data_IF_753207396635
#
_entry.id   IF_753207396635
#
_cell.length_a   1.000
_cell.length_b   1.000
_cell.length_c   1.000
_cell.angle_alpha   90.00
_cell.angle_beta   90.00
_cell.angle_gamma   90.00
#
_symmetry.space_group_name_H-M   'P 1'
#
loop_
_entity.id
_entity.type
_entity.pdbx_description
1 polymer ?
#
# COMPACT_ATOMS: atom_id res chain seq x y z
N UNK A 1 0.61 -5.54 24.92
CA UNK A 1 0.21 -7.29 24.40
C UNK A 1 0.65 -7.24 23.14
N UNK A 2 2.77 -7.26 22.82
CA UNK A 2 3.10 -6.98 21.52
C UNK A 2 3.21 -8.40 20.83
N UNK A 3 3.00 -8.77 19.44
CA UNK A 3 2.24 -10.23 19.36
C UNK A 3 3.51 -10.42 18.08
N UNK A 4 4.67 -9.79 17.96
CA UNK A 4 5.74 -9.97 17.00
C UNK A 4 7.08 -10.02 17.79
N UNK A 5 7.82 -11.22 18.61
CA UNK A 5 9.27 -11.43 18.63
C UNK A 5 9.47 -12.02 17.73
N UNK A 6 10.04 -11.22 16.35
CA UNK A 6 11.67 -11.87 15.68
C UNK A 6 12.32 -10.97 15.11
N UNK A 7 13.44 -10.91 16.32
CA UNK A 7 14.96 -9.58 16.26
C UNK A 7 15.39 -9.33 14.92
N UNK A 8 14.60 -7.98 14.74
CA UNK A 8 15.38 -6.89 13.77
C UNK A 8 15.57 -6.05 15.22
N UNK A 9 16.95 -5.89 15.72
CA UNK A 9 17.46 -5.08 16.66
C UNK A 9 16.53 -3.41 16.36
N UNK A 10 15.87 -2.60 17.27
CA UNK A 10 15.68 -1.37 17.49
C UNK A 10 15.17 -1.09 15.97
N UNK A 11 14.61 -1.87 14.84
CA UNK A 11 14.65 -1.61 13.43
C UNK A 11 13.07 -1.60 13.25
N UNK A 12 12.08 -2.26 14.34
CA UNK A 12 11.15 -2.74 14.20
C UNK A 12 10.43 -2.12 15.42
N UNK A 13 9.53 -1.58 15.15
CA UNK A 13 8.21 -1.31 16.38
C UNK A 13 6.59 -1.34 15.66
N UNK A 14 6.17 -2.17 16.47
CA UNK A 14 4.85 -2.80 15.86
C UNK A 14 3.54 -2.27 16.75
N UNK A 15 2.95 -1.47 15.84
CA UNK A 15 1.41 -0.82 16.47
C UNK A 15 0.09 -1.43 16.06
N UNK A 16 -0.43 -1.77 17.03
CA UNK A 16 -1.63 -2.30 16.70
C UNK A 16 -2.71 -0.94 16.64
N UNK A 17 -3.70 -1.02 15.18
CA UNK A 17 -4.56 0.61 15.15
C UNK A 17 -5.14 0.24 13.88
N UNK A 18 -5.95 1.42 13.28
CA UNK A 18 -6.07 1.74 12.27
C UNK A 18 -6.02 2.77 11.65
N UNK A 19 -5.63 2.72 10.60
CA UNK A 19 -4.97 4.16 9.57
C UNK A 19 -5.89 5.30 9.49
N UNK A 20 -7.80 4.75 9.29
CA UNK A 20 -8.59 5.89 9.45
C UNK A 20 -8.91 6.44 10.80
N UNK A 21 -8.23 6.26 11.94
CA UNK A 21 -8.12 6.63 13.03
C UNK A 21 -7.19 8.02 13.09
N UNK A 22 -7.40 9.14 12.92
CA UNK A 22 -6.24 10.31 13.13
C UNK A 22 -5.53 9.80 14.67
N UNK A 23 -5.97 9.24 15.68
CA UNK A 23 -5.24 9.62 16.55
C UNK A 23 -3.83 8.36 16.57
N UNK A 24 -4.09 7.19 15.99
CA UNK A 24 -3.38 6.17 15.38
C UNK A 24 -2.24 6.86 14.40
N UNK A 25 -2.54 7.61 13.37
CA UNK A 25 -2.02 8.33 12.38
C UNK A 25 -0.68 9.40 13.09
N UNK A 26 -1.36 9.65 13.98
CA UNK A 26 -0.11 10.41 15.00
C UNK A 26 0.88 9.73 16.22
N UNK A 27 0.04 8.75 16.49
CA UNK A 27 0.74 7.47 17.32
C UNK A 27 2.06 6.86 16.69
N UNK A 28 1.98 6.53 15.38
CA UNK A 28 2.40 5.88 14.24
C UNK A 28 3.73 7.08 13.80
N UNK A 29 3.73 8.60 14.23
CA UNK A 29 4.21 9.33 14.08
C UNK A 29 4.48 10.17 12.38
N UNK A 30 3.52 10.10 11.48
CA UNK A 30 2.76 9.61 10.70
C UNK A 30 3.99 10.92 9.57
N UNK A 31 3.45 12.60 10.83
CA UNK A 31 4.27 13.62 10.21
C UNK A 31 5.54 13.88 9.90
N UNK A 32 6.38 12.57 10.37
CA UNK A 32 8.09 12.26 9.99
C UNK A 32 8.45 11.55 9.12
N UNK A 33 7.12 10.83 8.98
CA UNK A 33 7.52 9.11 7.82
C UNK A 33 8.03 10.01 6.52
N UNK A 34 8.77 9.13 6.15
CA UNK A 34 9.19 9.53 4.85
C UNK A 34 8.50 8.50 3.70
N UNK A 35 7.91 8.19 4.00
CA UNK A 35 7.21 6.65 3.04
C UNK A 35 6.15 5.60 4.09
N UNK A 36 5.12 5.48 3.33
CA UNK A 36 4.06 4.47 3.86
C UNK A 36 3.95 3.46 2.82
N UNK A 37 3.65 2.44 3.24
CA UNK A 37 3.42 1.37 2.20
C UNK A 37 2.33 0.76 2.70
N UNK A 38 1.12 0.15 2.04
CA UNK A 38 0.17 -0.22 2.03
C UNK A 38 -0.18 -1.64 1.18
N UNK A 39 -0.26 -2.76 1.99
CA UNK A 39 -0.33 -3.72 1.52
C UNK A 39 -1.62 -4.43 1.41
N UNK A 40 -1.72 -5.11 0.61
CA UNK A 40 -3.17 -5.69 0.21
C UNK A 40 -3.26 -6.94 0.82
N UNK A 41 -4.21 -7.30 1.55
CA UNK A 41 -4.13 -8.98 1.59
C UNK A 41 -4.67 -9.88 0.91
N UNK A 42 -3.42 -10.31 0.10
CA UNK A 42 -3.64 -11.35 -1.66
C UNK A 42 -5.06 -12.12 -1.48
N UNK A 43 -4.93 -12.76 -0.29
CA UNK A 43 -5.86 -14.31 -0.07
C UNK A 43 -7.24 -13.90 1.37
N UNK A 44 -7.75 -12.10 0.68
CA UNK A 44 -8.66 -11.93 1.23
C UNK A 44 -9.99 -12.68 0.40
N UNK A 45 -10.87 -13.31 1.48
CA UNK A 45 -12.45 -14.10 0.82
C UNK A 45 -12.37 -13.18 -0.45
N UNK A 46 -12.60 -11.73 -0.31
CA UNK A 46 -13.29 -10.57 -0.83
C UNK A 46 -11.85 -9.55 -1.13
N UNK A 47 -11.23 -9.93 -2.30
CA UNK A 47 -10.49 -8.80 -3.02
C UNK A 47 -10.94 -8.00 -3.20
N UNK A 48 -12.10 -7.54 -3.72
CA UNK A 48 -12.40 -6.35 -4.22
C UNK A 48 -13.08 -5.43 -3.07
N UNK A 49 -13.57 -5.78 -2.00
CA UNK A 49 -13.84 -5.43 -0.64
C UNK A 49 -12.51 -4.49 -0.10
N UNK A 50 -11.37 -5.77 -0.31
CA UNK A 50 -9.95 -5.52 0.52
C UNK A 50 -8.96 -4.27 -0.56
N UNK A 51 -9.15 -4.71 -1.86
CA UNK A 51 -8.87 -3.40 -2.53
C UNK A 51 -9.59 -2.01 -2.19
N UNK A 52 -10.85 -1.71 -2.36
CA UNK A 52 -11.29 -0.64 -1.39
C UNK A 52 -11.42 -0.28 -0.34
N UNK A 53 -10.94 -1.17 0.66
CA UNK A 53 -9.83 -0.68 2.12
C UNK A 53 -8.80 -0.11 1.60
N UNK A 54 -7.74 -0.29 1.10
CA UNK A 54 -6.37 -0.03 0.64
C UNK A 54 -6.48 1.21 0.03
N UNK A 55 -7.65 1.81 -1.15
CA UNK A 55 -8.29 2.85 -1.41
C UNK A 55 -8.40 3.68 -0.64
N UNK A 56 -9.44 3.14 0.37
CA UNK A 56 -9.95 4.48 1.54
C UNK A 56 -8.53 4.38 2.53
N UNK A 57 -7.80 3.41 2.84
CA UNK A 57 -6.31 4.07 3.06
C UNK A 57 -5.26 5.20 2.86
N UNK A 58 -5.23 4.83 1.18
CA UNK A 58 -4.19 5.74 0.86
C UNK A 58 -5.18 7.41 0.92
N UNK A 59 -6.34 7.37 0.85
CA UNK A 59 -6.80 8.84 0.69
C UNK A 59 -6.96 9.53 2.01
N UNK A 60 -6.85 8.76 2.99
CA UNK A 60 -6.80 8.60 4.55
C UNK A 60 -5.43 9.52 4.65
N UNK A 61 -4.51 8.57 4.26
CA UNK A 61 -3.41 9.31 4.15
C UNK A 61 -2.71 10.73 3.56
N UNK A 62 -3.68 10.82 2.22
CA UNK A 62 -3.43 12.16 1.85
C UNK A 62 -4.10 12.97 2.19
N UNK A 63 -5.18 12.49 3.50
CA UNK A 63 -6.18 13.43 3.52
C UNK A 63 -5.28 14.38 5.37
N UNK A 64 -4.50 13.48 5.41
CA UNK A 64 -3.82 13.76 6.49
C UNK A 64 -2.23 14.58 6.26
N UNK A 65 -2.09 14.33 5.33
CA UNK A 65 -0.81 14.95 4.40
C UNK A 65 -0.75 16.61 4.34
N UNK A 66 -2.05 16.65 3.49
CA UNK A 66 -3.26 17.88 3.26
C UNK A 66 -2.93 18.65 4.30
N UNK A 67 -3.78 18.09 5.48
CA UNK A 67 -4.16 19.34 6.16
C UNK A 67 -3.18 19.66 7.72
N UNK A 68 -1.55 19.04 7.20
CA UNK A 68 -0.43 19.43 8.13
C UNK A 68 -0.07 21.26 7.54
N UNK A 69 0.26 21.86 8.49
CA UNK A 69 0.80 23.31 8.40
C UNK A 69 2.16 23.36 7.79
N UNK A 70 2.66 22.30 7.54
CA UNK A 70 4.01 22.07 6.85
C UNK A 70 4.12 21.21 5.48
N UNK A 71 4.77 21.45 4.36
CA UNK A 71 4.26 20.50 3.31
C UNK A 71 5.13 19.06 3.63
N UNK A 72 4.66 18.33 3.89
CA UNK A 72 5.09 16.48 4.15
C UNK A 72 5.04 16.11 2.73
N UNK A 73 6.52 15.64 2.96
CA UNK A 73 6.83 14.99 1.84
C UNK A 73 7.07 13.86 1.77
N UNK A 74 5.75 12.92 1.88
CA UNK A 74 5.25 11.72 2.65
C UNK A 74 5.10 11.05 0.61
N UNK A 75 5.93 9.70 0.78
CA UNK A 75 5.96 8.91 -0.44
C UNK A 75 4.77 7.84 -0.06
N UNK A 76 3.62 7.75 -0.72
CA UNK A 76 2.75 6.54 -0.45
C UNK A 76 3.02 6.03 -1.29
N UNK A 77 3.22 4.40 -1.26
CA UNK A 77 3.19 3.36 -1.84
C UNK A 77 2.02 2.16 -1.58
N UNK A 78 1.20 1.73 -2.76
CA UNK A 78 0.32 1.46 -2.84
C UNK A 78 -0.07 -0.31 -3.34
N UNK A 79 -0.64 -1.40 -2.60
CA UNK A 79 -0.29 -2.91 -3.75
C UNK A 79 -2.23 -3.06 -3.56
N UNK A 80 -2.55 -3.13 -4.54
CA UNK A 80 -3.47 -3.82 -5.09
C UNK A 80 -3.80 -5.20 -5.97
N UNK A 81 -5.00 -5.99 -5.83
CA UNK A 81 -5.12 -6.26 -6.45
C UNK A 81 -5.46 -6.53 -7.65
N UNK A 82 -6.36 -5.77 -8.08
CA UNK A 82 -7.46 -5.47 -9.43
C UNK A 82 -7.10 -3.99 -10.10
N UNK A 83 -6.73 -4.47 -11.45
CA UNK A 83 -6.64 -2.90 -12.29
C UNK A 83 -7.30 -1.76 -11.98
N UNK A 84 -8.71 -2.23 -11.93
CA UNK A 84 -9.73 -1.08 -11.77
C UNK A 84 -9.50 -0.39 -10.58
N UNK A 85 -8.95 -0.84 -9.57
CA UNK A 85 -9.12 -0.07 -8.59
C UNK A 85 -7.30 0.88 -8.68
N UNK A 86 -6.77 0.43 -9.50
CA UNK A 86 -5.16 1.35 -9.39
C UNK A 86 -5.87 2.35 -10.58
N UNK A 87 -6.23 1.93 -11.63
CA UNK A 87 -7.05 3.16 -12.17
C UNK A 87 -7.73 4.37 -11.43
N UNK A 88 -8.57 4.01 -10.77
CA UNK A 88 -8.94 4.58 -9.56
C UNK A 88 -8.21 5.68 -8.76
N UNK A 89 -7.14 4.73 -8.31
CA UNK A 89 -6.00 5.32 -7.43
C UNK A 89 -5.09 6.44 -7.91
N UNK A 90 -4.66 5.95 -9.68
CA UNK A 90 -4.78 7.10 -10.36
C UNK A 90 -5.12 8.40 -10.79
N UNK A 91 -6.29 7.91 -10.48
CA UNK A 91 -7.58 9.03 -10.97
C UNK A 91 -7.34 10.14 -9.82
N UNK A 92 -7.39 9.88 -8.67
CA UNK A 92 -6.79 10.56 -7.39
C UNK A 92 -5.51 11.44 -7.51
N UNK A 93 -4.45 11.04 -7.89
CA UNK A 93 -3.51 11.65 -7.97
C UNK A 93 -2.16 10.84 -7.96
N UNK A 94 -2.19 9.38 -7.26
CA UNK A 94 -0.97 8.87 -6.87
C UNK A 94 -0.33 8.34 -8.06
N UNK A 95 0.83 8.58 -8.16
CA UNK A 95 1.63 8.02 -9.48
C UNK A 95 1.52 6.62 -10.02
N UNK A 96 1.58 6.19 -10.78
CA UNK A 96 1.17 4.61 -11.32
C UNK A 96 2.73 4.18 -10.72
N UNK A 97 3.76 4.95 -11.04
CA UNK A 97 5.17 4.00 -10.56
C UNK A 97 5.00 3.66 -8.93
N UNK A 98 4.27 4.09 -8.03
CA UNK A 98 4.08 3.67 -6.60
C UNK A 98 2.86 2.58 -6.75
N UNK A 99 2.29 2.29 -7.67
CA UNK A 99 1.27 1.06 -7.26
C UNK A 99 1.75 -0.10 -7.55
N UNK A 100 1.82 -0.90 -7.04
CA UNK A 100 1.82 -2.48 -7.61
C UNK A 100 0.49 -3.16 -7.68
N UNK A 101 -0.17 -3.43 -8.84
CA UNK A 101 -1.33 -4.28 -8.67
C UNK A 101 -0.89 -5.45 -9.37
N UNK A 102 -1.47 -6.44 -8.50
CA UNK A 102 -1.17 -7.74 -8.78
C UNK A 102 -1.31 -8.23 -9.79
N UNK A 103 -2.52 -8.34 -10.52
CA UNK A 103 -3.48 -8.83 -11.86
C UNK A 103 -2.54 -8.45 -12.66
N UNK A 104 -2.40 -7.47 -13.01
CA UNK A 104 -1.57 -7.22 -14.21
C UNK A 104 0.17 -7.67 -14.24
N UNK A 105 0.82 -7.93 -12.38
CA UNK A 105 1.82 -8.48 -13.09
C UNK A 105 2.11 -10.01 -13.17
N UNK A 106 1.05 -10.21 -13.03
CA UNK A 106 0.10 -12.04 -12.90
C UNK A 106 0.12 -12.09 -14.66
N UNK A 107 -0.61 -11.44 -14.89
CA UNK A 107 -0.81 -11.02 -16.38
C UNK A 107 0.11 -11.35 -17.86
N UNK A 108 0.93 -10.09 -16.75
CA UNK A 108 2.15 -10.05 -18.01
C UNK A 108 3.40 -10.96 -17.74
N UNK A 109 3.27 -11.29 -16.70
CA UNK A 109 4.49 -12.96 -16.13
C UNK A 109 3.83 -14.02 -17.13
N UNK A 110 2.47 -14.11 -16.96
CA UNK A 110 2.13 -15.31 -18.01
C UNK A 110 2.03 -15.09 -19.64
N UNK A 111 1.72 -13.77 -20.34
CA UNK A 111 1.82 -13.29 -21.54
C UNK A 111 3.02 -13.73 -22.15
N UNK A 112 3.81 -12.64 -21.34
CA UNK A 112 5.77 -13.21 -21.28
C UNK A 112 5.84 -14.71 -21.66
N UNK A 113 5.84 -15.67 -20.77
CA UNK A 113 5.81 -16.79 -20.81
C UNK A 113 5.56 -17.82 -21.97
N UNK A 114 4.31 -17.13 -22.91
CA UNK A 114 3.72 -17.53 -23.62
C UNK A 114 4.80 -17.43 -24.90
N UNK A 115 5.36 -15.88 -24.74
CA UNK A 115 6.82 -15.50 -26.04
C UNK A 115 7.78 -16.72 -25.66
N UNK A 116 8.66 -16.20 -24.35
CA UNK A 116 9.67 -17.13 -23.73
C UNK A 116 9.87 -17.87 -22.73
N UNK A 117 10.18 -19.05 -22.62
CA UNK A 117 10.02 -20.09 -21.21
C UNK A 117 11.18 -19.13 -20.50
N UNK A 118 10.90 -19.61 -19.25
CA UNK A 118 11.21 -19.50 -18.31
C UNK A 118 11.33 -17.55 -18.02
N UNK A 119 10.29 -16.72 -18.65
CA UNK A 119 10.84 -15.70 -18.43
C UNK A 119 10.37 -15.62 -16.75
N UNK A 120 9.08 -15.53 -16.54
CA UNK A 120 8.60 -15.79 -15.03
C UNK A 120 9.48 -15.79 -13.84
N UNK A 121 10.48 -16.74 -14.57
CA UNK A 121 11.99 -17.05 -13.25
C UNK A 121 12.93 -15.94 -13.34
N UNK A 122 13.17 -15.28 -14.33
CA UNK A 122 14.53 -15.06 -15.37
C UNK A 122 14.86 -13.61 -13.87
#
# INVERSE_FOLDING_TARGET
ATLLQYSAGDRLTYLKGDLRNPADMQRVGMASAKAVFILADRNAADTWKEDTNTLMRVICCQDYAAHQDRPLNLAIFAQVVHKETMDRLISIGLPSHRIVCIEQIKTRMLSNACLWHGWPTF
#
